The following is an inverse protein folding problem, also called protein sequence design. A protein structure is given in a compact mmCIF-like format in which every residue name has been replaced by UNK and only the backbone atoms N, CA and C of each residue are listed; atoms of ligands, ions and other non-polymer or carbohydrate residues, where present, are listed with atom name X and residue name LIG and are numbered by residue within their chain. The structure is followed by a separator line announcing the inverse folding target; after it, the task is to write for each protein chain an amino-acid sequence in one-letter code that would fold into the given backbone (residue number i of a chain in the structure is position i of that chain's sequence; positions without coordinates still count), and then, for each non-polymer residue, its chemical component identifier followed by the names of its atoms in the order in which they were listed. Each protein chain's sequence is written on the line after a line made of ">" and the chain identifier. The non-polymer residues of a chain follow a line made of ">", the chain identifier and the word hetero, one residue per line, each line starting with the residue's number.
data_IF_733877974689
#
_entry.id   IF_733877974689
#
_cell.length_a   1.000
_cell.length_b   1.000
_cell.length_c   1.000
_cell.angle_alpha   90.00
_cell.angle_beta   90.00
_cell.angle_gamma   90.00
#
_symmetry.space_group_name_H-M   'P 1'
#
loop_
_entity.id
_entity.type
_entity.pdbx_description
1 polymer ?
#
# COMPACT_ATOMS: atom_id res chain seq x y z
N UNK A 1 -19.22 17.73 -14.49
CA UNK A 1 -18.30 18.58 -13.76
C UNK A 1 -18.39 19.91 -14.82
N UNK A 2 -18.49 21.00 -14.10
CA UNK A 2 -18.74 22.81 -14.75
C UNK A 2 -17.00 23.45 -14.86
N UNK A 3 -16.46 24.15 -15.43
CA UNK A 3 -15.45 23.99 -15.34
C UNK A 3 -14.74 25.02 -13.57
N UNK A 4 -15.95 25.54 -13.06
CA UNK A 4 -15.67 26.12 -11.69
C UNK A 4 -15.54 25.49 -10.52
N UNK A 5 -16.11 23.51 -10.86
CA UNK A 5 -16.26 22.81 -9.66
C UNK A 5 -14.78 22.19 -10.12
N UNK A 6 -14.30 22.15 -11.31
CA UNK A 6 -12.51 21.46 -11.16
C UNK A 6 -11.89 23.03 -10.34
N UNK A 7 -11.66 24.02 -11.29
CA UNK A 7 -11.34 24.81 -10.71
C UNK A 7 -11.35 25.29 -8.84
N UNK A 8 -12.16 24.58 -8.41
CA UNK A 8 -12.69 25.12 -6.86
C UNK A 8 -12.12 23.22 -6.48
N UNK A 9 -11.75 22.58 -7.16
CA UNK A 9 -11.20 21.26 -6.44
C UNK A 9 -9.46 21.14 -6.25
N UNK A 10 -9.16 22.01 -7.59
CA UNK A 10 -7.68 22.31 -7.52
C UNK A 10 -7.30 23.23 -6.62
N UNK A 11 -7.94 24.24 -6.17
CA UNK A 11 -7.86 25.53 -5.41
C UNK A 11 -7.47 24.92 -3.64
N UNK A 12 -8.28 23.61 -3.96
CA UNK A 12 -8.50 23.14 -2.18
C UNK A 12 -7.07 22.21 -2.18
N UNK A 13 -5.90 22.59 -2.95
CA UNK A 13 -4.66 21.74 -2.79
C UNK A 13 -5.26 20.20 -3.20
N UNK A 14 -6.06 19.98 -3.64
CA UNK A 14 -5.78 18.88 -4.63
C UNK A 14 -4.74 18.20 -5.48
N UNK A 15 -3.90 19.01 -6.50
CA UNK A 15 -3.18 18.84 -6.88
C UNK A 15 -1.61 18.44 -6.22
N UNK A 16 -1.39 19.62 -4.97
CA UNK A 16 -0.60 19.13 -3.81
C UNK A 16 -0.59 17.45 -3.63
N UNK A 17 -1.97 16.94 -3.21
CA UNK A 17 -1.79 15.66 -2.46
C UNK A 17 -1.10 15.34 -3.77
N UNK A 18 -1.63 15.07 -4.69
CA UNK A 18 -1.79 14.24 -6.24
C UNK A 18 -0.15 14.19 -6.87
N UNK A 19 0.71 15.46 -6.35
CA UNK A 19 1.63 15.71 -6.90
C UNK A 19 2.69 15.19 -5.94
N UNK A 20 2.31 15.07 -4.82
CA UNK A 20 2.96 14.37 -3.91
C UNK A 20 2.93 12.76 -3.64
N UNK A 21 1.75 12.56 -4.01
CA UNK A 21 1.94 10.63 -4.65
C UNK A 21 2.41 10.83 -5.82
N UNK A 22 2.39 11.14 -6.45
CA UNK A 22 3.60 10.60 -7.69
C UNK A 22 5.07 11.07 -7.48
N UNK A 23 5.38 12.01 -7.27
CA UNK A 23 6.40 11.97 -6.80
C UNK A 23 6.78 11.07 -5.37
N UNK A 24 6.11 10.43 -4.66
CA UNK A 24 6.45 9.46 -3.64
C UNK A 24 6.94 8.33 -4.39
N UNK A 25 5.50 8.12 -5.70
CA UNK A 25 6.19 6.73 -6.53
C UNK A 25 6.97 6.80 -7.15
N UNK A 26 7.94 7.68 -7.22
CA UNK A 26 9.10 7.92 -8.37
C UNK A 26 10.11 7.72 -7.39
N UNK A 27 10.18 8.51 -6.44
CA UNK A 27 11.31 8.32 -5.07
C UNK A 27 11.41 7.05 -4.54
N UNK A 28 10.30 6.35 -4.40
CA UNK A 28 10.09 4.49 -3.73
C UNK A 28 10.37 3.72 -5.20
N UNK A 29 10.40 4.01 -6.16
CA UNK A 29 10.84 3.40 -7.47
C UNK A 29 12.52 3.67 -7.35
N UNK A 30 13.18 4.49 -7.31
CA UNK A 30 14.23 4.85 -7.39
C UNK A 30 15.27 4.71 -5.92
N UNK A 31 14.59 4.23 -4.94
CA UNK A 31 15.22 3.98 -3.81
C UNK A 31 15.42 2.32 -3.70
N UNK A 32 14.20 1.82 -4.43
CA UNK A 32 14.49 0.54 -4.96
C UNK A 32 15.85 0.05 -5.81
N UNK A 33 15.60 0.55 -6.82
CA UNK A 33 16.68 0.71 -7.50
C UNK A 33 18.29 0.86 -6.64
N UNK A 34 18.26 1.85 -6.30
CA UNK A 34 19.83 2.30 -6.04
C UNK A 34 20.17 0.96 -4.95
N UNK A 35 19.12 0.61 -3.79
CA UNK A 35 18.87 -0.55 -2.69
C UNK A 35 19.28 -1.60 -3.28
N UNK A 36 19.11 -2.15 -4.38
CA UNK A 36 19.37 -3.46 -5.27
C UNK A 36 20.75 -3.23 -6.01
N UNK A 37 21.24 -2.27 -6.32
CA UNK A 37 22.64 -1.90 -6.59
C UNK A 37 23.46 -1.81 -5.70
N UNK A 38 23.14 -1.39 -4.78
CA UNK A 38 24.24 -1.01 -3.60
C UNK A 38 24.28 -2.78 -2.40
N UNK A 39 23.52 -2.91 -1.77
CA UNK A 39 23.32 -4.40 -1.14
C UNK A 39 23.62 -5.31 -1.65
N UNK A 40 24.24 -6.48 -1.06
CA UNK A 40 24.12 -8.00 -1.82
C UNK A 40 22.80 -8.44 -1.92
N UNK A 41 22.70 -9.40 -2.60
CA UNK A 41 21.28 -9.85 -3.32
C UNK A 41 20.63 -10.78 -2.00
N UNK A 42 21.67 -11.37 -1.47
CA UNK A 42 21.29 -12.29 -0.21
C UNK A 42 21.00 -11.20 1.22
N UNK A 43 21.63 -10.16 1.36
CA UNK A 43 21.05 -9.73 2.40
C UNK A 43 19.73 -8.48 2.14
N UNK A 44 19.73 -8.11 0.87
CA UNK A 44 18.42 -7.73 -0.05
C UNK A 44 17.05 -8.62 0.38
N UNK A 45 17.67 -9.96 -0.22
CA UNK A 45 16.40 -10.96 0.34
C UNK A 45 15.86 -10.96 1.35
N UNK A 46 17.30 -10.64 2.11
CA UNK A 46 17.02 -11.12 3.91
C UNK A 46 16.11 -10.22 4.85
N UNK A 47 16.77 -8.76 4.31
CA UNK A 47 15.79 -7.33 5.14
C UNK A 47 14.21 -7.57 3.83
N UNK A 48 14.57 -8.29 2.63
CA UNK A 48 12.51 -8.03 2.02
C UNK A 48 12.11 -9.00 2.58
N UNK A 49 12.68 -10.34 3.34
CA UNK A 49 11.32 -11.14 4.24
C UNK A 49 11.35 -10.62 5.40
N UNK A 50 12.17 -9.87 6.19
CA UNK A 50 12.01 -9.67 7.16
C UNK A 50 10.61 -8.50 7.38
N UNK A 51 11.29 -7.32 6.06
CA UNK A 51 10.21 -6.10 5.74
C UNK A 51 8.79 -6.68 5.72
N UNK A 52 8.45 -7.53 4.74
CA UNK A 52 7.53 -8.63 4.74
C UNK A 52 6.30 -8.75 5.92
N UNK A 53 7.21 -9.58 6.80
CA UNK A 53 7.20 -10.62 8.23
C UNK A 53 6.57 -9.09 9.31
N UNK A 54 7.42 -7.81 8.91
CA UNK A 54 6.62 -6.85 9.60
C UNK A 54 5.87 -6.25 9.11
N UNK A 55 5.14 -6.15 7.44
CA UNK A 55 4.34 -5.98 7.27
C UNK A 55 2.82 -6.66 8.08
N UNK A 56 2.72 -8.11 7.77
CA UNK A 56 1.84 -8.69 8.35
C UNK A 56 1.27 -8.28 9.47
N UNK A 57 2.39 -8.25 10.74
CA UNK A 57 2.15 -7.49 11.82
C UNK A 57 1.20 -6.02 12.12
N UNK A 58 1.87 -4.75 11.11
CA UNK A 58 1.31 -3.75 10.36
C UNK A 58 0.26 -4.10 9.71
N UNK A 59 -0.62 -5.12 9.67
CA UNK A 59 -2.30 -5.04 8.55
C UNK A 59 -2.87 -4.68 9.71
N UNK A 60 -2.84 -4.55 11.17
CA UNK A 60 -3.71 -4.13 12.07
C UNK A 60 -3.27 -2.79 12.99
N UNK A 61 -1.76 -1.80 12.02
CA UNK A 61 -1.28 -0.68 12.44
C UNK A 61 -2.44 -0.11 13.66
N UNK A 62 -1.82 0.01 14.63
CA UNK A 62 -2.57 1.07 15.56
C UNK A 62 -3.95 0.86 15.93
N UNK A 63 -4.48 -0.10 15.28
CA UNK A 63 -6.25 -0.91 15.62
C UNK A 63 -6.52 0.00 14.63
N UNK A 64 -6.36 0.87 13.72
CA UNK A 64 -6.57 1.72 12.52
C UNK A 64 -6.81 3.03 12.45
N UNK A 65 -6.59 3.57 14.03
CA UNK A 65 -7.03 4.63 14.75
C UNK A 65 -6.60 6.11 13.35
N UNK A 66 -5.93 5.92 12.86
CA UNK A 66 -5.54 6.60 11.47
C UNK A 66 -6.50 7.16 10.63
N UNK A 67 -7.85 5.99 10.46
CA UNK A 67 -8.62 5.89 9.94
C UNK A 67 -10.14 6.75 10.70
N UNK A 68 -9.86 6.45 11.99
CA UNK A 68 -10.36 7.03 13.20
C UNK A 68 -10.62 8.45 13.08
N UNK A 69 -8.85 9.03 13.40
CA UNK A 69 -8.64 10.11 13.46
C UNK A 69 -8.99 11.24 12.30
N UNK A 70 -9.43 10.51 11.04
CA UNK A 70 -9.40 11.00 9.76
C UNK A 70 -11.11 11.60 9.98
N UNK A 71 -11.84 10.19 9.89
CA UNK A 71 -13.16 10.08 10.11
C UNK A 71 -13.85 11.12 11.10
N UNK A 72 -13.36 10.73 12.21
CA UNK A 72 -14.05 11.94 13.61
C UNK A 72 -13.36 13.45 13.08
N UNK A 73 -12.17 13.57 13.28
CA UNK A 73 -11.91 14.94 13.89
C UNK A 73 -12.27 15.53 12.04
N UNK A 74 -12.04 14.96 10.64
CA UNK A 74 -13.35 15.73 9.93
C UNK A 74 -14.44 16.30 9.88
N UNK A 75 -15.29 15.59 10.32
CA UNK A 75 -16.62 16.10 10.80
C UNK A 75 -16.89 17.32 11.67
N UNK A 76 -15.80 17.36 12.82
CA UNK A 76 -15.65 18.24 13.56
C UNK A 76 -15.32 19.87 12.86
N UNK A 77 -16.47 21.09 14.34
CA UNK A 77 -15.98 22.23 13.09
C UNK A 77 -14.92 22.86 14.41
N UNK A 78 -14.74 22.83 15.30
CA UNK A 78 -13.78 23.32 16.43
C UNK A 78 -12.51 22.45 16.44
N UNK A 79 -11.49 23.56 15.93
CA UNK A 79 -10.07 22.75 15.88
C UNK A 79 -9.65 22.13 17.47
N UNK A 80 -10.30 22.45 18.54
CA UNK A 80 -10.06 22.10 20.07
C UNK A 80 -10.51 20.20 20.02
N UNK A 81 -12.00 19.94 19.26
CA UNK A 81 -12.54 18.62 19.02
C UNK A 81 -11.81 17.95 18.17
N UNK A 82 -11.38 18.38 16.98
CA UNK A 82 -10.33 17.83 16.18
C UNK A 82 -9.51 17.46 17.01
N UNK A 83 -8.60 18.02 17.67
CA UNK A 83 -6.84 17.75 18.12
C UNK A 83 -7.66 16.51 18.91
N UNK A 84 -8.83 16.59 20.12
CA UNK A 84 -9.37 16.06 21.08
C UNK A 84 -9.24 14.43 20.65
N UNK A 85 -10.25 13.85 19.48
CA UNK A 85 -9.65 12.98 19.01
C UNK A 85 -8.45 12.65 18.20
N UNK A 86 -7.44 13.26 18.08
CA UNK A 86 -5.90 13.27 17.62
C UNK A 86 -5.30 12.65 18.50
N UNK A 87 -5.66 13.58 19.81
CA UNK A 87 -4.85 12.69 21.24
C UNK A 87 -5.17 11.60 21.56
N UNK A 88 -6.85 11.30 21.28
CA UNK A 88 -6.92 10.10 21.55
C UNK A 88 -6.56 8.92 20.62
N UNK A 89 -6.58 8.96 19.61
CA UNK A 89 -6.41 8.17 18.42
C UNK A 89 -4.62 7.88 18.68
N UNK A 90 -4.12 8.98 18.78
CA UNK A 90 -2.45 8.50 18.97
C UNK A 90 -2.25 7.78 20.21
N UNK A 91 -2.72 7.79 21.35
CA UNK A 91 -2.48 7.41 22.19
C UNK A 91 -2.66 5.78 22.39
N UNK A 92 -4.39 5.52 21.73
CA UNK A 92 -4.13 3.68 21.59
C UNK A 92 -3.31 3.27 20.45
N UNK A 93 -3.18 4.08 19.66
CA UNK A 93 -2.59 3.59 18.21
C UNK A 93 -0.97 2.99 18.68
N UNK A 94 -0.19 4.40 19.51
CA UNK A 94 0.88 4.22 20.02
C UNK A 94 0.79 2.72 21.11
N UNK A 95 0.02 3.30 21.94
CA UNK A 95 0.10 2.06 22.77
C UNK A 95 0.12 0.13 22.22
N UNK A 96 -1.10 0.35 21.40
CA UNK A 96 -1.08 -0.83 20.45
C UNK A 96 0.28 -1.11 19.72
N UNK A 97 0.53 -0.26 18.94
CA UNK A 97 2.15 -0.50 18.21
C UNK A 97 3.57 -0.60 19.40
N UNK A 98 2.76 -0.21 20.94
CA UNK A 98 4.08 -0.84 21.81
C UNK A 98 4.02 -2.62 21.80
N UNK A 99 2.65 -2.79 22.04
CA UNK A 99 2.04 -4.67 21.89
C UNK A 99 2.73 -5.04 20.56
N UNK A 100 2.87 -4.46 19.50
CA UNK A 100 3.17 -5.48 17.90
C UNK A 100 4.26 -4.78 18.11
N UNK A 101 5.57 -4.30 18.28
CA UNK A 101 6.63 -4.28 18.60
C UNK A 101 7.04 -5.24 19.26
N UNK A 102 6.37 -5.32 20.34
CA UNK A 102 7.00 -6.58 21.84
C UNK A 102 6.92 -7.70 20.41
N UNK A 103 5.63 -7.73 19.81
CA UNK A 103 5.62 -9.15 19.70
C UNK A 103 6.54 -9.26 18.39
N UNK A 104 6.91 -8.78 17.47
CA UNK A 104 7.83 -8.44 16.40
C UNK A 104 9.14 -9.02 17.00
N UNK A 105 10.18 -8.36 18.17
CA UNK A 105 10.63 -8.70 19.04
C UNK A 105 10.78 -9.73 19.46
N UNK A 106 9.85 -10.20 20.12
CA UNK A 106 9.62 -11.64 20.57
C UNK A 106 9.72 -12.90 19.59
N UNK A 107 9.08 -12.00 18.27
CA UNK A 107 8.90 -13.68 17.12
C UNK A 107 10.22 -13.83 16.52
N UNK A 108 11.12 -12.68 16.73
CA UNK A 108 12.53 -12.19 16.26
C UNK A 108 13.27 -13.26 16.99
N UNK A 109 13.21 -13.42 18.36
CA UNK A 109 14.44 -14.04 18.72
C UNK A 109 13.76 -15.52 19.11
N UNK A 110 12.53 -15.69 19.47
CA UNK A 110 11.95 -17.19 19.33
C UNK A 110 11.03 -17.58 18.29
N UNK A 111 10.66 -17.20 17.29
CA UNK A 111 9.94 -17.32 16.30
C UNK A 111 10.38 -18.74 15.31
N UNK A 112 9.38 -19.18 14.33
CA UNK A 112 10.09 -20.14 13.38
C UNK A 112 10.14 -19.36 12.31
N UNK A 113 11.16 -18.23 12.41
CA UNK A 113 11.52 -17.12 11.26
C UNK A 113 11.96 -18.22 9.83
N UNK A 114 11.63 -18.12 8.77
CA UNK A 114 12.11 -19.29 7.75
C UNK A 114 13.68 -19.08 7.21
N UNK A 115 13.33 -17.42 6.99
CA UNK A 115 14.86 -17.23 6.69
C UNK A 115 15.88 -16.61 7.46
N UNK A 116 16.97 -17.34 8.31
CA UNK A 116 17.70 -16.94 9.52
C UNK A 116 18.13 -16.19 9.55
N UNK A 117 19.01 -15.51 8.43
CA UNK A 117 19.67 -14.34 8.30
C UNK A 117 18.51 -13.28 8.27
N UNK A 118 17.24 -13.18 8.34
CA UNK A 118 16.34 -12.38 8.42
C UNK A 118 16.14 -11.36 9.70
N UNK A 119 16.16 -12.58 10.31
CA UNK A 119 15.82 -12.59 12.16
C UNK A 119 16.79 -11.83 12.98
N UNK A 120 17.95 -10.95 12.53
CA UNK A 120 18.64 -10.04 13.07
C UNK A 120 18.05 -8.49 12.36
N UNK A 121 17.41 -8.87 10.74
CA UNK A 121 17.23 -7.20 10.69
C UNK A 121 15.52 -7.13 11.22
N UNK A 122 14.39 -8.26 11.60
CA UNK A 122 13.62 -8.34 12.14
C UNK A 122 13.19 -7.90 13.53
N UNK A 123 14.43 -7.74 14.43
CA UNK A 123 14.87 -7.48 15.61
C UNK A 123 15.20 -5.74 15.85
N UNK A 124 15.94 -5.87 14.74
CA UNK A 124 16.11 -4.15 14.22
C UNK A 124 15.10 -3.25 14.08
N UNK A 125 14.33 -3.83 13.25
CA UNK A 125 12.90 -3.38 12.85
C UNK A 125 11.80 -3.24 13.46
N UNK A 126 12.23 -3.67 14.88
CA UNK A 126 11.18 -3.92 15.54
C UNK A 126 10.50 -2.66 16.55
N UNK A 127 10.88 -1.51 16.32
CA UNK A 127 10.85 -0.25 16.68
C UNK A 127 10.40 0.75 15.96
N UNK A 128 10.17 0.02 14.42
CA UNK A 128 9.85 0.93 13.16
C UNK A 128 8.12 1.15 13.59
N UNK A 129 7.18 0.00 13.94
CA UNK A 129 5.52 0.98 13.79
C UNK A 129 5.27 1.62 14.90
N UNK A 130 6.47 1.62 16.15
CA UNK A 130 5.86 2.86 17.12
C UNK A 130 6.39 4.08 16.24
N UNK A 131 6.94 4.29 15.45
CA UNK A 131 7.08 5.69 14.70
C UNK A 131 6.51 6.02 13.57
N UNK A 132 5.91 4.45 13.05
CA UNK A 132 5.13 4.51 11.68
C UNK A 132 3.65 5.11 12.12
N UNK A 133 3.14 4.47 13.42
CA UNK A 133 1.71 5.07 14.00
C UNK A 133 2.26 6.42 14.21
N UNK A 134 2.47 6.88 15.04
CA UNK A 134 2.95 8.08 15.37
C UNK A 134 3.14 9.63 14.23
N UNK A 135 3.94 9.00 13.00
CA UNK A 135 3.69 9.73 12.07
C UNK A 135 2.35 9.30 11.07
N UNK A 136 1.91 8.70 11.07
CA UNK A 136 0.57 8.26 10.34
C UNK A 136 -0.58 8.75 10.67
N UNK A 137 -0.72 9.14 12.29
CA UNK A 137 -1.44 9.91 12.85
C UNK A 137 -1.58 11.59 12.70
N UNK A 138 0.03 11.90 12.92
CA UNK A 138 0.33 13.01 12.61
C UNK A 138 -0.30 13.12 11.07
N UNK A 139 -0.69 13.02 9.90
CA UNK A 139 -0.97 12.91 9.03
C UNK A 139 -2.05 12.71 8.60
N UNK A 140 -2.94 11.78 9.53
CA UNK A 140 -3.95 11.66 9.07
C UNK A 140 -4.95 13.08 10.16
N UNK A 141 -4.07 13.64 10.95
CA UNK A 141 -4.79 14.89 11.50
C UNK A 141 -5.07 16.16 10.74
N UNK A 142 -3.20 16.06 9.94
CA UNK A 142 -3.71 17.25 9.07
C UNK A 142 -3.95 17.11 7.33
N UNK A 143 -4.48 16.11 7.33
CA UNK A 143 -5.87 15.95 6.28
C UNK A 143 -7.15 16.15 6.65
N UNK A 144 -7.24 15.70 8.14
CA UNK A 144 -8.95 16.47 8.69
C UNK A 144 -9.35 16.93 8.82
N UNK A 145 -7.63 18.13 9.21
CA UNK A 145 -7.84 19.42 9.49
C UNK A 145 -7.54 20.32 8.34
N UNK A 146 -7.77 20.04 6.70
CA UNK A 146 -7.65 20.14 5.55
C UNK A 146 -6.22 21.19 5.50
N UNK A 147 -5.24 20.98 6.24
CA UNK A 147 -3.92 21.42 6.04
C UNK A 147 -3.56 20.52 4.95
N UNK A 148 -3.66 20.66 3.86
CA UNK A 148 -3.46 19.46 2.51
C UNK A 148 -1.88 20.14 2.27
N UNK A 149 -1.71 21.64 2.69
CA UNK A 149 -0.57 21.85 2.32
C UNK A 149 0.94 21.08 3.03
N UNK A 150 0.53 21.23 4.34
CA UNK A 150 1.31 20.43 5.73
C UNK A 150 1.36 19.17 5.20
N UNK A 151 0.59 18.58 4.89
CA UNK A 151 0.55 17.33 4.80
C UNK A 151 1.59 16.96 3.56
N UNK A 152 1.10 17.36 2.01
CA UNK A 152 2.30 17.39 1.38
C UNK A 152 3.53 17.19 1.73
N UNK A 153 3.95 18.29 2.39
CA UNK A 153 5.12 18.66 3.00
C UNK A 153 5.69 17.29 3.23
N UNK A 154 4.91 17.54 4.57
CA UNK A 154 5.47 16.28 5.26
C UNK A 154 5.36 15.43 4.43
N UNK A 155 4.83 14.14 3.96
CA UNK A 155 4.80 13.64 3.12
C UNK A 155 5.85 13.14 2.18
N UNK A 156 6.24 14.52 1.53
CA UNK A 156 7.37 14.52 0.71
C UNK A 156 8.34 14.31 1.14
N UNK A 157 8.25 15.07 2.61
CA UNK A 157 9.89 15.51 3.23
C UNK A 157 10.36 13.92 3.86
N UNK A 158 9.23 13.37 4.56
CA UNK A 158 9.10 11.36 4.45
C UNK A 158 9.99 10.58 3.73
N UNK A 159 9.55 10.91 2.56
CA UNK A 159 9.98 10.06 1.23
C UNK A 159 11.20 10.72 0.49
N UNK A 160 11.94 12.04 1.05
CA UNK A 160 13.32 12.51 0.45
C UNK A 160 14.07 11.71 1.77
N UNK A 161 14.02 12.01 2.65
CA UNK A 161 14.60 11.65 4.10
C UNK A 161 15.14 10.03 4.36
N UNK A 162 13.71 9.44 3.96
CA UNK A 162 13.76 8.04 3.47
C UNK A 162 14.98 7.08 2.47
N UNK A 163 14.24 7.91 1.59
CA UNK A 163 15.42 7.83 0.21
C UNK A 163 17.02 8.27 0.62
N UNK A 164 17.34 9.65 0.88
CA UNK A 164 18.78 9.93 1.49
C UNK A 164 19.07 9.12 2.74
N UNK A 165 18.78 8.65 3.53
CA UNK A 165 18.58 8.04 4.69
C UNK A 165 19.29 6.71 4.51
N UNK A 166 18.35 5.66 3.61
CA UNK A 166 18.39 4.82 3.13
C UNK A 166 19.37 4.10 2.54
N UNK A 167 20.13 5.23 1.55
CA UNK A 167 20.52 4.75 0.60
C UNK A 167 21.97 5.17 0.65
N UNK A 168 21.99 6.00 1.56
CA UNK A 168 23.70 6.76 1.84
C UNK A 168 24.15 5.74 3.10
N UNK A 169 23.38 5.42 3.95
CA UNK A 169 23.95 4.31 4.81
C UNK A 169 23.65 2.65 4.44
N UNK A 170 22.94 2.59 3.49
CA UNK A 170 23.11 1.43 2.85
C UNK A 170 24.66 1.09 2.25
N UNK A 171 24.83 2.24 1.91
CA UNK A 171 26.27 2.13 1.06
C UNK A 171 27.72 2.10 2.06
N UNK A 172 27.45 2.65 3.44
CA UNK A 172 28.24 2.43 4.33
C UNK A 172 27.79 1.32 5.15
N UNK A 173 26.82 0.69 5.49
CA UNK A 173 26.54 -0.50 6.55
C UNK A 173 25.59 -1.57 6.09
N UNK A 174 25.31 -1.91 4.41
CA UNK A 174 24.09 -2.50 3.90
C UNK A 174 23.32 -2.40 4.55
N UNK A 175 22.48 -3.15 4.70
CA UNK A 175 21.45 -3.56 5.20
C UNK A 175 20.69 -2.85 6.48
N UNK A 176 21.72 -3.07 7.45
CA UNK A 176 21.72 -2.60 8.23
C UNK A 176 21.68 -0.74 8.28
N UNK A 177 22.33 -0.19 7.56
CA UNK A 177 22.09 1.38 7.11
C UNK A 177 20.83 1.83 6.53
N UNK A 178 20.14 0.48 5.69
CA UNK A 178 19.14 0.64 5.28
C UNK A 178 17.94 0.55 6.52
N UNK A 179 17.89 -0.14 7.62
CA UNK A 179 16.64 0.33 8.55
C UNK A 179 17.19 1.21 9.34
N UNK A 180 18.33 1.83 9.52
CA UNK A 180 18.88 2.62 10.40
C UNK A 180 18.15 3.96 9.56
N UNK A 181 18.56 4.03 8.12
CA UNK A 181 18.30 5.10 7.44
C UNK A 181 16.26 5.56 7.45
N UNK A 182 15.53 4.27 7.76
CA UNK A 182 14.40 4.73 8.00
C UNK A 182 14.05 5.48 9.38
N UNK A 183 14.89 4.65 10.28
CA UNK A 183 14.64 5.27 11.97
C UNK A 183 14.80 7.14 11.96
N UNK A 184 15.65 7.27 11.06
CA UNK A 184 16.54 8.82 10.45
C UNK A 184 15.00 9.39 9.97
N UNK A 185 14.54 8.93 8.65
CA UNK A 185 13.59 9.31 8.19
C UNK A 185 12.03 9.95 8.67
N UNK A 186 12.04 8.66 9.76
CA UNK A 186 10.66 8.44 10.41
C UNK A 186 11.19 9.55 11.51
N UNK A 187 11.78 9.44 12.37
CA UNK A 187 12.19 10.53 13.58
C UNK A 187 12.19 12.19 13.00
N UNK A 188 12.83 12.31 11.88
CA UNK A 188 12.88 13.63 11.23
C UNK A 188 11.89 13.94 11.19
N UNK A 189 11.09 12.73 9.89
CA UNK A 189 9.41 13.67 9.73
C UNK A 189 8.66 13.93 11.04
N UNK A 190 8.59 13.42 12.08
CA UNK A 190 8.05 13.53 12.95
C UNK A 190 8.17 14.72 14.42
N UNK A 191 9.63 15.09 13.91
CA UNK A 191 10.16 16.66 14.60
C UNK A 191 9.26 17.54 13.88
N UNK A 192 9.73 17.66 12.55
CA UNK A 192 8.90 18.66 11.68
C UNK A 192 7.25 18.39 11.69
N UNK A 193 6.62 17.31 11.89
CA UNK A 193 5.11 17.04 12.15
C UNK A 193 4.66 17.85 13.45
N UNK A 194 5.53 17.52 14.32
CA UNK A 194 5.81 18.16 15.94
C UNK A 194 5.94 19.69 15.65
N UNK A 195 6.64 20.11 14.71
CA UNK A 195 6.37 21.46 14.63
C UNK A 195 5.75 21.79 13.45
N UNK A 196 4.81 21.49 12.70
CA UNK A 196 3.64 21.93 12.21
C UNK A 196 2.47 22.01 13.22
N UNK A 197 2.57 21.10 14.14
CA UNK A 197 1.40 21.05 15.32
C UNK A 197 2.16 22.13 16.68
N UNK A 198 2.53 23.02 16.40
CA UNK A 198 3.00 23.75 17.62
C UNK A 198 1.68 24.50 18.03
N UNK A 199 1.09 24.92 17.32
CA UNK A 199 0.35 25.58 18.01
C UNK A 199 -0.88 25.11 18.34
N UNK A 200 -1.02 23.82 17.88
CA UNK A 200 -2.01 22.98 18.31
C UNK A 200 -1.74 22.07 19.93
N UNK A 201 -0.65 21.99 19.81
CA UNK A 201 -0.07 21.44 21.23
C UNK A 201 -0.07 22.62 22.42
N UNK A 202 -0.05 23.71 22.02
CA UNK A 202 -0.07 24.96 22.69
C UNK A 202 -1.54 25.42 23.19
N UNK A 203 -1.99 25.38 22.35
CA UNK A 203 -3.01 25.82 22.35
C UNK A 203 -4.28 24.79 23.30
N UNK A 204 -4.08 23.78 23.02
CA UNK A 204 -5.37 22.22 23.27
C UNK A 204 -4.31 21.24 24.07
N UNK A 205 -4.33 21.93 25.60
CA UNK A 205 -4.24 20.57 26.06
C UNK A 205 -4.90 19.44 25.89
N UNK A 206 -4.57 18.17 25.92
CA UNK A 206 -4.88 16.71 25.39
C UNK A 206 -6.18 16.45 26.38
N UNK A 207 -7.44 17.25 25.98
CA UNK A 207 -8.65 17.04 26.19
C UNK A 207 -9.14 15.63 26.62
N UNK A 208 -9.71 14.64 26.91
CA UNK A 208 -10.24 13.61 27.00
C UNK A 208 -11.65 13.50 26.28
N UNK A 209 -12.16 12.84 25.73
CA UNK A 209 -13.61 12.54 25.50
C UNK A 209 -14.17 11.85 26.59
N UNK A 210 -14.95 12.73 26.99
CA UNK A 210 -15.82 12.23 28.05
C UNK A 210 -16.59 10.96 28.19
N UNK A 211 -17.10 11.07 26.61
CA UNK A 211 -18.57 10.32 26.14
C UNK A 211 -18.03 9.11 26.18
N UNK A 212 -18.14 8.00 26.78
CA UNK A 212 -18.01 6.11 26.41
C UNK A 212 -18.21 5.88 25.36
N UNK A 213 -19.53 6.68 24.68
CA UNK A 213 -20.04 5.89 24.03
C UNK A 213 -19.53 6.79 22.34
N UNK A 214 -19.31 7.49 22.64
CA UNK A 214 -18.15 8.19 20.99
C UNK A 214 -16.84 7.69 21.14
N UNK A 215 -16.45 7.62 22.06
CA UNK A 215 -14.69 6.71 22.19
C UNK A 215 -15.39 5.25 21.89
N UNK A 216 -15.97 4.82 21.97
CA UNK A 216 -16.69 3.17 21.53
C UNK A 216 -16.73 2.93 20.32
N UNK A 217 -17.91 3.95 19.22
CA UNK A 217 -17.84 4.07 18.11
C UNK A 217 -16.99 4.34 17.33
N UNK A 218 -15.55 5.36 17.80
CA UNK A 218 -14.31 5.59 16.92
C UNK A 218 -13.56 4.64 17.23
N UNK A 219 -13.26 3.73 18.06
CA UNK A 219 -12.95 2.55 18.01
C UNK A 219 -13.18 1.39 17.38
N UNK A 220 -14.79 1.00 17.61
CA UNK A 220 -15.55 0.33 16.59
C UNK A 220 -14.62 0.56 14.91
N UNK A 221 -15.14 1.61 14.44
CA UNK A 221 -14.89 2.02 13.22
C UNK A 221 -13.24 1.99 12.44
N UNK A 222 -12.17 2.52 13.60
CA UNK A 222 -11.05 1.80 13.48
C UNK A 222 -10.93 0.88 13.01
N UNK A 223 -10.97 0.15 14.16
CA UNK A 223 -10.80 -2.02 13.95
C UNK A 223 -11.75 -2.14 12.51
N UNK A 224 -12.58 -1.98 12.18
CA UNK A 224 -13.48 -2.13 10.96
C UNK A 224 -12.77 -2.01 9.86
N UNK A 225 -12.39 -0.94 9.54
CA UNK A 225 -11.31 0.23 8.80
C UNK A 225 -10.51 -0.50 8.07
N UNK A 226 -9.87 -0.77 9.35
CA UNK A 226 -8.48 -1.46 9.21
C UNK A 226 -8.22 -3.14 9.44
N UNK A 227 -9.54 -3.83 9.98
CA UNK A 227 -9.72 -5.21 9.68
C UNK A 227 -10.07 -5.51 7.42
N UNK A 228 -11.01 -4.36 7.48
CA UNK A 228 -11.18 -4.51 5.56
C UNK A 228 -9.96 -3.99 4.42
N UNK A 229 -9.05 -3.19 5.43
CA UNK A 229 -7.90 -3.25 4.64
C UNK A 229 -6.73 -4.07 4.70
N UNK A 230 -6.99 -4.32 6.02
CA UNK A 230 -6.08 -5.96 5.93
C UNK A 230 -6.44 -6.96 5.37
N UNK A 231 -7.46 -7.23 4.34
CA UNK A 231 -8.28 -8.43 3.75
C UNK A 231 -7.77 -8.10 2.67
N UNK A 232 -7.43 -6.75 2.31
CA UNK A 232 -6.73 -6.48 0.76
C UNK A 232 -5.53 -6.46 0.32
N UNK A 233 -4.80 -6.43 1.50
CA UNK A 233 -3.52 -6.15 1.59
C UNK A 233 -2.50 -7.54 2.00
N UNK A 234 -3.42 -8.74 2.54
CA UNK A 234 -2.85 -9.96 2.96
C UNK A 234 -2.73 -10.52 1.82
N UNK A 235 -3.41 -10.59 0.58
CA UNK A 235 -2.82 -10.94 -1.05
C UNK A 235 -1.32 -10.38 -1.31
N UNK A 236 -1.31 -9.45 -0.96
CA UNK A 236 0.06 -9.21 -2.07
C UNK A 236 1.45 -9.11 -0.70
N UNK A 237 0.95 -10.03 0.05
CA UNK A 237 2.31 -10.36 0.99
C UNK A 237 2.53 -11.62 1.25
N UNK A 238 1.17 -12.46 1.27
CA UNK A 238 1.23 -14.13 0.85
C UNK A 238 2.56 -14.11 0.05
N UNK A 239 3.12 -13.87 -1.50
CA UNK A 239 3.51 -14.60 -2.26
C UNK A 239 5.24 -14.31 -1.63
N UNK A 240 5.53 -13.24 -1.02
CA UNK A 240 6.84 -13.06 -0.37
C UNK A 240 6.98 -13.91 0.75
N UNK A 241 6.21 -13.94 1.57
CA UNK A 241 5.91 -15.04 2.88
C UNK A 241 6.05 -16.45 2.27
N UNK A 242 5.22 -16.99 1.30
CA UNK A 242 5.55 -18.45 1.49
C UNK A 242 6.66 -18.51 0.30
N UNK A 243 7.42 -17.76 -0.42
CA UNK A 243 8.45 -17.89 -0.93
C UNK A 243 9.87 -17.99 -0.19
N UNK A 244 9.47 -17.31 0.49
CA UNK A 244 10.48 -17.24 2.23
C UNK A 244 10.67 -18.71 2.91
N UNK A 245 8.92 -19.34 3.19
CA UNK A 245 8.94 -20.73 4.09
C UNK A 245 9.04 -21.83 2.94
N UNK A 246 8.96 -21.69 1.63
CA UNK A 246 9.53 -23.26 0.97
C UNK A 246 10.54 -22.84 0.48
N UNK A 247 10.94 -21.68 -0.53
CA UNK A 247 12.81 -22.11 -0.98
C UNK A 247 14.14 -22.00 0.27
N UNK A 248 13.06 -21.13 1.39
CA UNK A 248 14.52 -21.03 2.39
C UNK A 248 15.55 -20.01 1.93
N UNK A 249 15.48 -19.55 0.78
CA UNK A 249 16.55 -19.00 -0.01
C UNK A 249 15.94 -17.30 -0.38
N UNK A 250 17.30 -16.43 0.30
CA UNK A 250 17.71 -15.38 -0.24
C UNK A 250 17.44 -14.70 -1.53
N UNK A 251 18.03 -15.47 -2.42
CA UNK A 251 18.35 -14.79 -3.56
C UNK A 251 16.63 -15.11 -4.13
N UNK A 252 15.90 -16.05 -4.22
CA UNK A 252 15.48 -16.17 -4.75
C UNK A 252 13.75 -15.12 -4.49
N UNK A 253 13.92 -15.03 -3.00
CA UNK A 253 13.18 -13.93 -2.33
C UNK A 253 13.42 -12.47 -3.01
N UNK A 254 15.08 -12.34 -3.12
CA UNK A 254 15.03 -11.10 -3.61
C UNK A 254 14.56 -10.78 -5.21
N UNK A 255 14.80 -12.06 -5.87
CA UNK A 255 14.68 -11.67 -7.12
C UNK A 255 13.28 -11.88 -7.74
N UNK A 256 12.06 -12.59 -6.80
CA UNK A 256 10.62 -12.21 -7.04
C UNK A 256 10.52 -10.36 -6.50
N UNK A 257 10.97 -10.47 -5.80
CA UNK A 257 10.76 -8.95 -5.27
C UNK A 257 11.45 -8.21 -6.34
N UNK A 258 12.39 -7.82 -6.55
CA UNK A 258 12.72 -6.90 -8.14
C UNK A 258 12.15 -7.22 -9.12
N UNK A 259 11.66 -8.49 -9.87
CA UNK A 259 10.63 -8.72 -10.32
C UNK A 259 9.11 -7.67 -10.47
N UNK A 260 8.89 -7.67 -8.93
CA UNK A 260 7.31 -7.07 -8.91
C UNK A 260 7.77 -5.90 -8.70
N UNK A 261 8.64 -5.02 -8.77
CA UNK A 261 9.09 -3.52 -8.29
C UNK A 261 8.04 -2.68 -9.51
N UNK A 262 8.40 -2.86 -11.07
CA UNK A 262 7.87 -2.66 -11.80
C UNK A 262 6.47 -2.62 -12.49
N UNK A 263 5.93 -3.91 -12.52
CA UNK A 263 4.64 -4.31 -12.34
C UNK A 263 3.64 -3.81 -11.38
N UNK A 264 3.77 -3.83 -10.27
CA UNK A 264 3.47 -3.27 -8.69
C UNK A 264 3.44 -1.96 -8.69
N UNK A 265 4.26 -1.12 -9.20
CA UNK A 265 4.59 -0.06 -9.37
C UNK A 265 3.59 0.72 -10.54
N UNK A 266 3.57 0.18 -11.37
CA UNK A 266 2.93 0.73 -12.54
C UNK A 266 0.95 0.95 -12.67
N UNK A 267 1.06 0.43 -11.82
CA UNK A 267 -0.89 -0.19 -11.11
C UNK A 267 -1.41 1.31 -10.93
N UNK A 268 -0.64 2.30 -10.59
CA UNK A 268 -1.05 3.40 -10.06
C UNK A 268 -1.48 4.29 -11.37
N UNK A 269 -1.21 3.99 -12.87
CA UNK A 269 -1.99 4.10 -13.93
C UNK A 269 -3.49 3.99 -13.98
N UNK A 270 -4.14 3.01 -13.95
CA UNK A 270 -5.64 2.65 -13.77
C UNK A 270 -6.02 3.21 -12.80
N UNK A 271 -5.14 2.95 -11.77
CA UNK A 271 -5.79 3.69 -9.91
C UNK A 271 -5.91 4.91 -10.13
N UNK A 272 -5.20 6.28 -10.86
CA UNK A 272 -5.35 7.23 -11.38
C UNK A 272 -6.32 7.94 -11.96
N UNK A 273 -6.96 7.17 -13.39
CA UNK A 273 -7.98 7.39 -13.77
C UNK A 273 -9.26 6.85 -12.95
N UNK A 274 -9.18 5.72 -12.71
CA UNK A 274 -10.65 5.59 -11.59
C UNK A 274 -10.88 6.26 -10.21
N UNK A 275 -9.81 7.37 -9.93
CA UNK A 275 -10.06 8.30 -9.12
C UNK A 275 -11.25 9.25 -9.99
N UNK A 276 -10.75 9.53 -11.08
CA UNK A 276 -12.12 10.24 -11.82
C UNK A 276 -13.14 9.49 -12.35
N UNK A 277 -13.13 8.60 -12.57
CA UNK A 277 -14.35 7.92 -13.16
C UNK A 277 -15.61 7.51 -11.99
N UNK A 278 -14.82 7.40 -10.94
CA UNK A 278 -15.19 6.72 -9.54
C UNK A 278 -16.53 7.51 -9.19
N UNK A 279 -16.85 8.72 -9.55
CA UNK A 279 -17.92 9.58 -8.73
C UNK A 279 -19.01 9.78 -9.97
N UNK A 280 -18.44 9.60 -11.60
CA UNK A 280 -19.49 9.24 -12.39
C UNK A 280 -20.15 8.14 -12.17
N UNK A 281 -19.63 7.28 -11.95
CA UNK A 281 -20.17 5.65 -12.33
C UNK A 281 -21.06 5.91 -10.75
N UNK A 282 -20.50 6.38 -9.72
CA UNK A 282 -21.65 6.38 -8.31
C UNK A 282 -22.87 7.91 -8.75
N UNK A 283 -22.78 8.37 -9.65
CA UNK A 283 -23.97 9.06 -9.67
C UNK A 283 -25.09 8.38 -10.68
N UNK A 284 -24.25 8.01 -12.01
CA UNK A 284 -25.05 7.20 -12.83
C UNK A 284 -25.45 6.01 -12.28
N UNK A 285 -25.46 4.93 -11.30
CA UNK A 285 -25.58 4.23 -10.94
C UNK A 285 -26.95 3.03 -11.29
N UNK A 286 -27.77 4.03 -11.81
CA UNK A 286 -29.34 3.34 -11.57
C UNK A 286 -29.49 3.62 -13.62
N UNK A 287 -28.55 4.40 -13.88
CA UNK A 287 -28.73 3.75 -15.56
C UNK A 287 -27.62 2.90 -16.08
N UNK A 288 -28.43 1.77 -16.78
CA UNK A 288 -27.92 1.05 -17.32
C UNK A 288 -27.21 1.27 -18.59
N UNK A 289 -27.49 1.35 -19.67
CA UNK A 289 -27.27 2.03 -20.87
C UNK A 289 -25.71 3.07 -20.11
N UNK A 290 -25.61 4.03 -19.83
CA UNK A 290 -25.12 5.17 -19.40
C UNK A 290 -23.75 3.96 -18.95
N UNK A 291 -23.89 3.14 -18.28
CA UNK A 291 -23.09 2.17 -17.04
C UNK A 291 -22.46 1.42 -18.06
N UNK A 292 -23.18 0.76 -19.08
CA UNK A 292 -22.56 -0.18 -20.47
C UNK A 292 -21.64 0.57 -21.09
N UNK A 293 -21.66 1.61 -21.78
CA UNK A 293 -21.06 2.62 -22.46
C UNK A 293 -19.86 2.70 -22.49
N UNK A 294 -20.01 3.53 -20.73
CA UNK A 294 -18.54 4.22 -20.38
C UNK A 294 -17.64 3.35 -19.83
N UNK A 295 -18.48 2.57 -18.87
CA UNK A 295 -17.57 0.74 -18.83
C UNK A 295 -16.89 0.45 -20.14
N UNK A 296 -17.13 -0.50 -21.03
CA UNK A 296 -16.42 -0.34 -22.01
C UNK A 296 -15.61 0.53 -22.30
N UNK A 297 -16.15 1.78 -22.79
CA UNK A 297 -15.34 2.74 -23.17
C UNK A 297 -13.47 2.83 -22.43
N UNK A 298 -14.02 2.95 -20.88
CA UNK A 298 -12.50 2.33 -19.74
C UNK A 298 -11.72 1.50 -20.15
N UNK A 299 -12.55 0.26 -20.28
CA UNK A 299 -12.19 -1.13 -20.42
C UNK A 299 -11.16 -1.17 -21.71
N UNK A 300 -11.90 -0.16 -22.82
CA UNK A 300 -11.15 -0.58 -23.95
C UNK A 300 -9.83 0.68 -24.09
N UNK A 301 -9.81 1.84 -23.21
CA UNK A 301 -9.17 2.71 -23.09
C UNK A 301 -8.04 1.88 -22.45
N UNK A 302 -8.25 1.33 -21.43
CA UNK A 302 -7.27 0.83 -20.11
C UNK A 302 -6.68 -0.47 -21.23
N UNK A 303 -7.09 -1.33 -21.63
CA UNK A 303 -6.99 -2.32 -23.22
C UNK A 303 -5.62 -1.47 -23.36
N UNK A 304 -5.78 -0.68 -24.26
CA UNK A 304 -4.85 -0.26 -25.17
C UNK A 304 -3.56 0.51 -24.81
N UNK A 305 -3.83 1.01 -23.42
CA UNK A 305 -3.01 1.85 -22.52
C UNK A 305 -1.87 0.57 -22.13
N UNK A 306 -2.45 -0.34 -21.16
CA UNK A 306 -1.89 -1.37 -20.48
C UNK A 306 -1.24 -2.34 -21.40
N UNK A 307 -2.31 -3.04 -22.65
CA UNK A 307 -1.39 -3.60 -23.48
C UNK A 307 -0.20 -3.20 -24.44
N UNK A 308 0.06 -1.88 -24.36
CA UNK A 308 1.60 -1.08 -24.42
C UNK A 308 2.09 -1.07 -23.83
N UNK A 309 1.86 -0.99 -22.62
CA UNK A 309 3.04 -1.03 -21.48
C UNK A 309 3.63 -2.37 -21.14
N UNK A 310 2.83 -3.48 -20.93
CA UNK A 310 3.03 -4.70 -20.75
C UNK A 310 4.38 -5.14 -22.06
N UNK A 311 3.54 -5.06 -23.28
CA UNK A 311 4.59 -5.51 -24.59
C UNK A 311 5.89 -4.81 -24.58
N UNK A 312 5.88 -3.45 -24.15
CA UNK A 312 7.04 -2.91 -24.30
C UNK A 312 7.61 -3.19 -22.86
N UNK A 313 7.36 -3.28 -21.75
CA UNK A 313 8.06 -4.20 -20.75
C UNK A 313 8.40 -6.02 -20.87
N UNK A 314 7.85 -6.71 -21.38
CA UNK A 314 7.69 -8.14 -21.81
C UNK A 314 9.28 -7.72 -22.86
N UNK A 315 9.05 -7.15 -23.63
CA UNK A 315 10.19 -6.75 -24.70
C UNK A 315 11.19 -6.50 -24.53
N UNK A 316 11.36 -5.37 -23.94
CA UNK A 316 12.35 -4.57 -23.58
C UNK A 316 12.68 -4.98 -21.78
N UNK A 317 12.40 -6.38 -21.35
CA UNK A 317 12.54 -6.83 -20.13
C UNK A 317 14.35 -7.20 -19.68
N UNK A 318 14.78 -7.44 -20.94
CA UNK A 318 16.48 -7.97 -20.69
C UNK A 318 17.20 -6.45 -20.63
N UNK A 319 16.83 -5.62 -21.47
CA UNK A 319 17.40 -4.55 -21.52
C UNK A 319 17.25 -3.41 -20.19
N UNK A 320 15.87 -3.79 -19.66
CA UNK A 320 15.59 -3.40 -18.27
C UNK A 320 16.58 -4.08 -17.52
N UNK A 321 16.38 -5.06 -16.99
CA UNK A 321 17.40 -6.03 -15.89
C UNK A 321 18.54 -5.29 -16.44
N UNK A 322 19.16 -5.50 -17.30
CA UNK A 322 20.58 -5.19 -17.62
C UNK A 322 21.13 -3.61 -16.96
N UNK A 323 19.83 -3.13 -17.05
CA UNK A 323 20.78 -1.50 -17.26
C UNK A 323 20.02 -0.99 -15.45
N UNK A 324 19.20 -2.03 -14.75
CA UNK A 324 18.38 -1.06 -13.75
C UNK A 324 18.76 -2.45 -12.80
N UNK A 325 19.01 -3.55 -13.09
CA UNK A 325 19.13 -4.28 -12.09
C UNK A 325 19.90 -5.46 -12.25
N UNK A 326 21.39 -5.13 -12.54
CA UNK A 326 22.25 -6.22 -13.60
C UNK A 326 22.56 -7.28 -12.34
N UNK A 327 22.18 -7.17 -11.07
CA UNK A 327 22.83 -8.57 -10.15
C UNK A 327 21.07 -9.29 -10.11
N UNK A 328 20.14 -9.14 -10.84
CA UNK A 328 18.70 -10.16 -11.05
C UNK A 328 18.22 -9.94 -12.60
N UNK A 329 19.42 -10.81 -13.30
CA UNK A 329 19.02 -11.18 -14.58
C UNK A 329 17.94 -12.21 -14.66
N UNK A 330 18.44 -13.19 -13.71
CA UNK A 330 17.71 -14.00 -13.55
C UNK A 330 16.00 -13.90 -13.50
N UNK A 331 15.79 -12.93 -12.72
CA UNK A 331 14.76 -12.31 -12.53
C UNK A 331 13.75 -11.95 -13.87
N UNK A 332 14.29 -12.20 -15.10
CA UNK A 332 13.37 -11.58 -16.40
C UNK A 332 12.21 -12.74 -16.97
N UNK A 333 12.39 -13.44 -16.24
CA UNK A 333 11.13 -14.50 -16.90
C UNK A 333 10.10 -13.82 -16.18
N UNK A 334 10.24 -14.06 -14.43
CA UNK A 334 9.54 -14.01 -13.92
C UNK A 334 8.35 -12.78 -13.97
N UNK A 335 9.23 -10.85 -14.33
CA UNK A 335 9.51 -9.96 -14.85
C UNK A 335 8.36 -10.51 -15.79
N UNK A 336 8.52 -10.77 -16.99
CA UNK A 336 7.75 -11.04 -18.07
C UNK A 336 6.41 -11.62 -17.87
N UNK A 337 5.76 -12.73 -17.04
CA UNK A 337 4.83 -13.15 -16.08
C UNK A 337 4.63 -11.84 -14.98
N UNK A 338 4.83 -11.85 -14.90
CA UNK A 338 3.99 -9.98 -13.87
C UNK A 338 3.76 -9.13 -15.17
N UNK A 339 4.31 -9.11 -15.64
CA UNK A 339 3.85 -8.16 -16.75
C UNK A 339 2.40 -8.73 -17.57
N UNK A 340 2.40 -9.43 -17.57
CA UNK A 340 1.15 -10.09 -18.24
C UNK A 340 0.07 -10.07 -17.12
N UNK A 341 0.62 -10.26 -15.94
CA UNK A 341 -0.37 -10.18 -14.96
C UNK A 341 -0.77 -8.36 -14.63
N UNK A 342 0.27 -7.67 -14.85
CA UNK A 342 -0.33 -6.38 -14.58
C UNK A 342 -1.21 -6.37 -15.96
N UNK A 343 -1.33 -6.55 -17.23
CA UNK A 343 -2.14 -6.09 -18.26
C UNK A 343 -3.50 -6.61 -17.55
N UNK A 344 -3.58 -7.88 -17.12
CA UNK A 344 -5.03 -8.26 -16.81
C UNK A 344 -5.68 -7.90 -15.50
N UNK A 345 -4.51 -7.75 -14.43
CA UNK A 345 -5.01 -6.45 -13.16
C UNK A 345 -5.55 -5.39 -13.26
N UNK A 346 -4.66 -4.87 -14.35
CA UNK A 346 -4.59 -3.13 -14.89
C UNK A 346 -6.15 -2.85 -15.89
N UNK A 347 -6.30 -4.06 -16.49
CA UNK A 347 -7.42 -4.02 -17.39
C UNK A 347 -9.28 -4.23 -17.01
N UNK A 348 -8.94 -5.35 -15.88
CA UNK A 348 -10.00 -5.79 -15.72
C UNK A 348 -10.10 -5.88 -13.95
N UNK A 349 -9.16 -6.35 -13.41
CA UNK A 349 -9.55 -6.49 -12.22
C UNK A 349 -9.55 -5.75 -11.30
N UNK A 350 -8.86 -4.39 -11.19
CA UNK A 350 -8.62 -2.85 -10.44
C UNK A 350 -9.77 -2.49 -11.10
N UNK A 351 -9.97 -2.28 -12.38
CA UNK A 351 -11.30 -1.23 -13.11
C UNK A 351 -12.94 -1.62 -12.55
N UNK A 352 -12.82 -3.41 -12.56
CA UNK A 352 -14.07 -3.59 -11.90
C UNK A 352 -14.19 -3.78 -10.62
N UNK A 353 -13.42 -3.94 -9.54
CA UNK A 353 -13.26 -3.58 -8.52
C UNK A 353 -14.02 -2.18 -8.00
N UNK A 354 -13.43 -1.60 -8.72
CA UNK A 354 -13.48 0.38 -8.20
C UNK A 354 -14.68 0.73 -8.94
N UNK A 355 -15.09 0.37 -10.22
CA UNK A 355 -16.53 0.55 -10.14
C UNK A 355 -17.32 -0.11 -9.47
N UNK A 356 -17.79 -1.42 -9.18
CA UNK A 356 -18.60 -2.20 -8.53
C UNK A 356 -18.27 -1.30 -6.77
N UNK A 357 -17.10 -0.63 -6.23
CA UNK A 357 -17.52 -0.18 -5.05
C UNK A 357 -17.96 1.15 -5.44
N UNK A 358 -17.91 1.88 -6.33
CA UNK A 358 -18.77 2.90 -6.67
C UNK A 358 -20.63 3.13 -6.81
N UNK A 359 -20.66 1.71 -7.34
CA UNK A 359 -21.85 1.69 -7.64
C UNK A 359 -22.95 0.70 -6.16
N UNK A 360 -21.76 0.80 -5.07
CA UNK A 360 -22.40 0.58 -4.35
C UNK A 360 -22.45 -1.23 -3.73
N UNK A 361 -21.96 -1.94 -4.65
CA UNK A 361 -21.57 -3.12 -4.66
C UNK A 361 -20.39 -3.42 -3.60
N UNK A 362 -20.29 -3.04 -2.59
CA UNK A 362 -19.04 -3.39 -1.42
C UNK A 362 -18.95 -4.71 -1.36
N UNK A 363 -19.81 -5.45 -1.06
CA UNK A 363 -19.99 -7.62 -0.45
C UNK A 363 -19.66 -7.89 -2.39
N UNK A 364 -19.63 -7.70 -3.25
CA UNK A 364 -18.79 -8.24 -4.32
C UNK A 364 -17.42 -8.25 -4.26
N UNK A 365 -16.77 -7.06 -3.86
CA UNK A 365 -15.31 -6.84 -3.38
C UNK A 365 -15.12 -8.00 -2.63
N UNK A 366 -15.92 -8.30 -1.21
CA UNK A 366 -15.24 -8.62 -0.14
C UNK A 366 -15.51 -10.71 -1.06
N UNK A 367 -16.62 -10.80 -1.14
CA UNK A 367 -16.59 -12.37 -2.32
C UNK A 367 -15.31 -12.16 -2.93
N UNK A 368 -15.07 -11.48 -3.65
CA UNK A 368 -14.00 -11.86 -4.69
C UNK A 368 -12.21 -11.95 -3.82
N UNK A 369 -12.58 -11.08 -2.85
CA UNK A 369 -11.14 -10.63 -1.57
C UNK A 369 -10.67 -12.35 -0.95
N UNK A 370 -12.15 -13.27 -0.69
CA UNK A 370 -11.85 -14.58 -0.30
C UNK A 370 -11.99 -15.52 -0.95
N UNK A 371 -12.40 -15.58 -2.30
CA UNK A 371 -11.83 -16.41 -3.08
C UNK A 371 -10.74 -16.65 -3.79
N UNK A 372 -10.17 -15.47 -4.34
CA UNK A 372 -8.68 -14.59 -5.02
C UNK A 372 -7.86 -14.80 -3.67
N UNK A 373 -8.14 -14.58 -1.89
CA UNK A 373 -7.35 -15.10 -1.09
C UNK A 373 -7.08 -16.78 -1.41
N UNK A 374 -8.12 -17.09 -1.57
CA UNK A 374 -8.15 -18.94 -0.60
C UNK A 374 -7.52 -19.58 -2.52
N UNK A 375 -7.32 -18.99 -3.50
CA UNK A 375 -6.89 -19.56 -4.77
C UNK A 375 -5.41 -19.42 -4.87
N UNK A 376 -5.03 -18.11 -4.29
CA UNK A 376 -3.65 -17.25 -4.25
C UNK A 376 -2.76 -18.53 -3.04
N UNK A 377 -3.00 -18.82 -2.27
CA UNK A 377 -2.32 -19.99 -1.64
C UNK A 377 -2.28 -20.98 -1.70
N UNK A 378 -3.59 -21.74 -2.44
CA UNK A 378 -3.12 -23.16 -3.22
C UNK A 378 -2.62 -23.02 -4.17
N UNK A 379 -2.29 -21.76 -5.06
CA UNK A 379 -1.48 -21.67 -6.39
C UNK A 379 0.03 -21.18 -5.80
N UNK A 380 0.12 -20.98 -4.74
CA UNK A 380 1.26 -20.33 -4.13
C UNK A 380 2.00 -21.52 -4.01
N UNK A 381 1.27 -22.38 -2.95
CA UNK A 381 1.66 -23.65 -2.50
C UNK A 381 2.46 -24.76 -3.26
N UNK A 382 1.34 -24.66 -4.63
CA UNK A 382 1.32 -25.55 -5.95
C UNK A 382 2.63 -25.42 -6.78
N UNK A 383 2.81 -23.93 -6.90
CA UNK A 383 3.86 -23.87 -8.07
C UNK A 383 5.31 -22.97 -7.44
N UNK A 384 5.26 -22.38 -6.30
CA UNK A 384 6.54 -22.07 -5.61
C UNK A 384 7.49 -23.37 -5.45
N UNK A 385 6.78 -24.23 -4.95
CA UNK A 385 7.32 -25.98 -4.33
C UNK A 385 8.14 -26.32 -5.83
N UNK A 386 7.42 -26.04 -6.63
CA UNK A 386 7.77 -26.70 -8.32
C UNK A 386 8.74 -25.79 -9.33
N UNK A 387 8.49 -24.15 -9.16
CA UNK A 387 9.13 -22.99 -9.82
C UNK A 387 9.75 -21.99 -9.54
N UNK A 388 9.97 -21.98 -7.71
CA UNK A 388 10.61 -20.96 -7.03
C UNK A 388 10.08 -19.75 -7.03
N UNK A 389 10.52 -18.62 -7.79
CA UNK A 389 10.44 -17.27 -7.63
C UNK A 389 9.05 -17.44 -8.78
N UNK A 390 8.88 -18.06 -10.00
CA UNK A 390 8.03 -18.08 -11.50
C UNK A 390 7.10 -18.42 -10.82
N UNK A 391 7.26 -19.45 -10.25
CA UNK A 391 5.56 -20.33 -9.49
C UNK A 391 5.13 -19.00 -8.90
N UNK A 392 5.26 -18.44 -8.17
CA UNK A 392 4.69 -17.34 -7.47
C UNK A 392 3.75 -16.34 -8.55
N UNK A 393 4.88 -16.03 -9.80
CA UNK A 393 4.42 -15.37 -10.61
C UNK A 393 3.35 -16.00 -11.64
N UNK A 394 3.42 -17.38 -11.70
CA UNK A 394 2.28 -17.56 -12.39
C UNK A 394 1.16 -17.75 -11.38
N UNK A 395 1.20 -17.85 -10.03
CA UNK A 395 0.06 -17.67 -9.08
C UNK A 395 -0.72 -16.56 -9.13
N UNK A 396 0.23 -15.56 -8.68
CA UNK A 396 -0.25 -14.13 -8.99
C UNK A 396 -1.15 -14.10 -10.66
N UNK A 397 -0.60 -14.08 -11.35
CA UNK A 397 -1.26 -13.64 -12.64
C UNK A 397 -2.79 -15.05 -12.86
N UNK A 398 -2.38 -16.40 -12.25
CA UNK A 398 -4.12 -16.80 -12.21
C UNK A 398 -4.77 -16.27 -11.13
N UNK A 399 -4.40 -15.49 -10.28
CA UNK A 399 -5.42 -15.24 -9.15
C UNK A 399 -5.65 -14.02 -9.87
N UNK A 400 -4.87 -13.37 -10.90
CA UNK A 400 -5.94 -12.11 -11.41
C UNK A 400 -6.69 -11.89 -12.69
N UNK A 401 -6.55 -13.16 -12.80
CA UNK A 401 -7.62 -13.76 -14.00
C UNK A 401 -8.97 -14.16 -13.28
N UNK A 402 -8.43 -15.21 -12.36
CA UNK A 402 -9.91 -15.60 -11.64
C UNK A 402 -10.62 -14.37 -10.93
N UNK A 403 -9.92 -13.25 -10.58
CA UNK A 403 -10.33 -12.06 -9.69
C UNK A 403 -11.04 -11.43 -10.66
N UNK A 404 -10.79 -11.55 -12.08
CA UNK A 404 -10.85 -10.37 -12.98
C UNK A 404 -12.28 -10.90 -13.75
N UNK A 405 -12.56 -12.55 -13.55
CA UNK A 405 -13.57 -13.02 -13.71
C UNK A 405 -14.95 -13.28 -12.77
N UNK A 406 -14.43 -13.35 -11.74
CA UNK A 406 -15.80 -12.94 -10.63
C UNK A 406 -15.73 -11.56 -10.12
N UNK A 407 -15.05 -10.41 -11.08
CA UNK A 407 -15.55 -9.15 -10.67
C UNK A 407 -16.31 -8.68 -12.06
N UNK A 408 -15.70 -9.22 -12.99
CA UNK A 408 -16.63 -9.61 -14.30
C UNK A 408 -17.93 -9.86 -14.08
N UNK A 409 -18.35 -10.72 -13.59
CA UNK A 409 -19.80 -11.62 -13.30
C UNK A 409 -20.90 -10.30 -12.55
N UNK A 410 -19.90 -10.37 -11.26
CA UNK A 410 -20.59 -9.01 -10.32
C UNK A 410 -21.45 -7.90 -10.94
N UNK A 411 -20.18 -7.37 -11.98
CA UNK A 411 -20.65 -6.85 -12.78
C UNK A 411 -21.47 -6.24 -13.26
N UNK A 412 -21.61 -7.63 -14.47
CA UNK A 412 -23.19 -7.97 -15.31
C UNK A 412 -24.03 -8.19 -14.62
N UNK A 413 -23.84 -9.42 -13.16
CA UNK A 413 -25.03 -9.18 -12.85
C UNK A 413 -25.55 -7.92 -12.00
N UNK A 414 -25.22 -6.88 -11.65
CA UNK A 414 -25.49 -5.36 -11.12
C UNK A 414 -26.16 -5.18 -12.43
N UNK A 415 -25.33 -4.92 -13.40
CA UNK A 415 -26.46 -4.40 -14.52
C UNK A 415 -27.72 -4.62 -15.06
N UNK A 416 -27.80 -5.90 -14.93
CA UNK A 416 -28.69 -7.03 -14.88
C UNK A 416 -29.67 -6.56 -14.11
N UNK A 417 -29.25 -6.39 -13.33
CA UNK A 417 -30.78 -5.87 -12.26
C UNK A 417 -31.05 -4.53 -12.09
N UNK A 418 -30.39 -3.33 -12.80
CA UNK A 418 -30.77 -2.24 -13.34
C UNK A 418 -32.18 -2.41 -13.98
N UNK A 419 -33.40 -1.87 -13.71
CA UNK A 419 -34.25 -2.20 -14.93
C UNK A 419 -34.85 -0.88 -16.07
#
# INVERSE_FOLDING_TARGET
>A
MNKEDIKSLLSKGLIQIFSANFINKIVQFMTVLFLTNIISVNEYGAFSYAQNTMSFALLLEGLGVTAGILQYSSVEKDPKDKYMFFGFGIKIGFVFNIIVSIMIMGYAMWGPVAIQSSRQYLFIMAFIPILSITYSCIQSYLRASLRNKEFSRLTVFNTIMYFIGTVSLSYIMGANGLILGMYIAYLSTILLGIYFLRDDIKLFKFTKIDNRNIQMQFIKYSIITVLSNAMSQILYLLDTQLIGVFTKNEEILASYKVATTIPFNITFIPLSLLVFAYPYFAQNKENKEWIKEKLSLLIKGLAIVNLLISLGGIILAKPIFYILFPKYIDSVNCFRVLMVGYFISGTFRIPYGNILASLGDAKANLINAVFSGIANIILDIVFIKQYGSIGAAYATLLVFIISSIIHHIFIKRYINRIE
#
